data_IF_767346777960
#
_entry.id   IF_767346777960
#
_cell.length_a   1.000
_cell.length_b   1.000
_cell.length_c   1.000
_cell.angle_alpha   90.00
_cell.angle_beta   90.00
_cell.angle_gamma   90.00
#
_symmetry.space_group_name_H-M   'P 1'
#
loop_
_entity.id
_entity.type
_entity.pdbx_description
1 polymer ?
#
# COMPACT_ATOMS: atom_id res chain seq x y z
N UNK A 1 -4.63 7.84 -4.21
CA UNK A 1 -4.18 6.84 -4.11
C UNK A 1 -3.24 6.39 -2.97
N UNK A 2 -2.01 6.38 -4.13
CA UNK A 2 -0.81 6.10 -3.02
C UNK A 2 -0.20 7.26 -2.08
N UNK A 3 -1.08 8.28 -1.90
CA UNK A 3 -0.81 9.51 -0.44
C UNK A 3 -1.62 8.91 0.54
N UNK A 4 -3.08 8.18 0.77
CA UNK A 4 -3.58 7.27 1.47
C UNK A 4 -3.38 5.78 1.63
N UNK A 5 -2.39 4.72 0.78
CA UNK A 5 -1.76 3.97 1.04
C UNK A 5 -0.58 4.46 2.13
N UNK A 6 -0.08 5.31 1.53
CA UNK A 6 1.55 6.04 2.66
C UNK A 6 1.13 5.99 3.72
N UNK A 7 -0.40 6.66 4.33
CA UNK A 7 -0.48 7.47 5.43
C UNK A 7 -1.29 5.95 6.20
N UNK A 8 -2.08 4.67 5.89
CA UNK A 8 -2.50 3.93 6.32
C UNK A 8 -1.11 2.61 6.29
N UNK A 9 -0.24 2.63 6.04
CA UNK A 9 0.88 1.19 5.93
C UNK A 9 1.99 2.00 6.66
N UNK A 10 2.23 3.06 7.05
CA UNK A 10 3.62 3.69 8.06
C UNK A 10 3.05 3.92 9.08
N UNK A 11 1.52 4.85 9.32
CA UNK A 11 1.12 5.04 10.86
C UNK A 11 1.05 4.16 11.53
N UNK A 12 0.78 2.96 11.09
CA UNK A 12 0.58 1.43 11.80
C UNK A 12 1.52 0.85 12.14
N UNK A 13 2.73 0.54 11.33
CA UNK A 13 4.04 0.58 11.40
C UNK A 13 4.77 0.99 12.56
N UNK A 14 4.70 2.41 12.69
CA UNK A 14 5.72 3.46 13.71
C UNK A 14 4.77 2.74 15.31
N UNK A 15 3.12 3.12 14.80
CA UNK A 15 2.10 2.91 16.43
C UNK A 15 2.69 1.30 16.63
N UNK A 16 2.96 0.75 15.81
CA UNK A 16 3.23 -0.73 16.29
C UNK A 16 4.61 -1.10 17.24
N UNK A 17 5.49 -0.67 16.61
CA UNK A 17 6.75 -0.47 17.60
C UNK A 17 6.55 0.12 18.58
N UNK A 18 5.83 0.96 18.57
CA UNK A 18 5.65 1.61 20.29
C UNK A 18 5.15 0.58 20.87
N UNK A 19 3.79 0.31 20.53
CA UNK A 19 2.62 -0.36 21.24
C UNK A 19 3.49 -1.92 21.79
N UNK A 20 4.20 -2.13 20.73
CA UNK A 20 5.25 -3.95 21.43
C UNK A 20 5.92 -3.59 22.35
N UNK A 21 6.81 -1.80 22.15
CA UNK A 21 8.09 -2.07 22.93
C UNK A 21 7.48 -0.97 24.36
N UNK A 22 5.59 -0.65 24.38
CA UNK A 22 5.49 -0.23 25.57
C UNK A 22 5.46 -1.97 26.53
N UNK A 23 4.58 -3.18 25.82
CA UNK A 23 4.20 -4.13 26.14
C UNK A 23 5.37 -4.67 26.71
N UNK A 24 6.55 -4.70 26.23
CA UNK A 24 7.96 -5.01 26.41
C UNK A 24 8.65 -4.50 27.80
N UNK A 25 8.28 -2.80 27.73
CA UNK A 25 8.51 -2.27 29.05
C UNK A 25 7.70 -2.25 30.08
N UNK A 26 6.54 -2.46 29.97
CA UNK A 26 5.43 -3.40 31.23
C UNK A 26 6.09 -4.64 31.53
N UNK A 27 6.46 -5.61 30.82
CA UNK A 27 6.74 -7.15 31.54
C UNK A 27 7.72 -6.68 32.58
N UNK A 28 9.16 -6.19 31.85
CA UNK A 28 10.09 -5.92 32.37
C UNK A 28 10.17 -4.99 34.09
N UNK A 29 8.86 -4.03 33.53
CA UNK A 29 8.83 -3.20 34.87
C UNK A 29 8.16 -3.96 36.22
N UNK A 30 7.42 -5.23 35.44
CA UNK A 30 6.81 -5.78 36.58
C UNK A 30 7.66 -6.83 36.71
N UNK A 31 8.83 -7.27 36.63
CA UNK A 31 9.27 -8.11 37.00
C UNK A 31 10.45 -7.34 38.16
N UNK A 32 9.85 -7.79 39.47
CA UNK A 32 9.91 -7.45 41.11
C UNK A 32 11.92 -7.73 41.00
N UNK A 33 12.69 -7.13 40.62
CA UNK A 33 14.23 -6.56 41.02
C UNK A 33 14.64 -5.34 41.67
N UNK A 34 15.86 -5.90 41.61
CA UNK A 34 16.69 -4.25 42.03
C UNK A 34 16.21 -2.87 41.77
N UNK A 35 16.25 -2.60 40.30
CA UNK A 35 16.30 -1.83 39.59
C UNK A 35 14.77 -1.46 39.36
N UNK A 36 14.21 -2.13 39.50
CA UNK A 36 12.24 -1.49 39.97
C UNK A 36 12.40 -0.87 41.63
N UNK A 37 13.27 -1.84 42.39
CA UNK A 37 13.06 -0.86 43.42
C UNK A 37 13.57 0.64 43.18
N UNK A 38 14.38 0.76 42.82
CA UNK A 38 15.16 1.84 42.73
C UNK A 38 14.58 3.10 41.50
N UNK A 39 13.79 2.74 40.60
CA UNK A 39 12.89 3.01 39.72
C UNK A 39 11.66 3.47 40.90
N UNK A 40 10.81 2.96 41.55
CA UNK A 40 9.67 3.16 42.74
C UNK A 40 10.09 4.57 43.14
N UNK A 41 11.59 4.23 44.04
CA UNK A 41 11.99 5.39 44.95
C UNK A 41 12.09 6.75 44.23
N UNK A 42 12.67 6.52 42.97
CA UNK A 42 13.22 7.90 42.26
C UNK A 42 11.76 8.26 41.52
N UNK A 43 10.71 7.65 41.59
CA UNK A 43 8.95 8.22 41.11
C UNK A 43 8.39 8.75 42.51
N UNK A 44 8.72 8.28 43.55
CA UNK A 44 8.53 8.76 44.58
C UNK A 44 8.97 10.19 44.76
N UNK A 45 10.16 10.14 44.55
CA UNK A 45 11.01 11.54 44.61
C UNK A 45 11.06 12.71 43.45
N UNK A 46 11.01 12.06 42.13
CA UNK A 46 10.79 12.61 41.89
C UNK A 46 9.28 13.12 40.91
N UNK A 47 8.14 12.32 40.86
CA UNK A 47 7.49 12.34 40.35
C UNK A 47 7.07 12.03 39.18
N UNK A 48 8.16 11.80 38.37
CA UNK A 48 7.74 11.08 37.06
C UNK A 48 8.20 9.55 37.18
N UNK A 49 7.18 9.46 36.14
CA UNK A 49 6.54 7.76 35.81
C UNK A 49 7.92 7.24 35.49
N UNK A 50 8.54 6.31 35.86
CA UNK A 50 9.29 5.08 35.55
C UNK A 50 9.74 4.93 34.52
N UNK A 51 8.26 4.66 33.69
CA UNK A 51 8.28 4.04 31.85
C UNK A 51 9.08 5.56 31.02
N UNK A 52 9.12 6.71 31.37
CA UNK A 52 9.81 7.83 30.61
C UNK A 52 11.60 7.79 31.46
N UNK A 53 12.07 7.18 32.55
CA UNK A 53 13.38 7.14 32.93
C UNK A 53 14.05 6.02 31.86
N UNK A 54 13.10 5.08 32.05
CA UNK A 54 13.62 4.01 30.78
C UNK A 54 14.10 3.99 30.09
N UNK A 55 12.86 4.82 28.85
CA UNK A 55 12.72 5.31 27.63
C UNK A 55 14.07 6.20 27.41
N UNK A 56 14.47 7.45 28.36
CA UNK A 56 15.61 7.90 28.44
C UNK A 56 17.05 7.26 28.49
N UNK A 57 16.68 6.25 28.69
CA UNK A 57 17.95 5.25 29.05
C UNK A 57 18.10 3.87 27.85
N UNK A 58 17.35 3.57 27.06
CA UNK A 58 17.06 2.36 26.14
C UNK A 58 17.05 3.25 24.69
N UNK A 59 16.62 4.54 24.26
CA UNK A 59 17.34 5.65 23.18
C UNK A 59 18.53 5.82 22.94
N UNK A 60 19.08 4.31 21.85
CA UNK A 60 20.15 4.37 21.26
C UNK A 60 19.72 5.70 20.26
N UNK A 61 19.93 6.83 19.75
CA UNK A 61 19.04 7.51 18.58
C UNK A 61 19.78 6.73 16.73
N UNK A 62 19.91 5.99 16.46
CA UNK A 62 21.05 5.69 15.71
C UNK A 62 20.08 4.72 14.17
N UNK A 63 19.37 4.06 14.99
CA UNK A 63 18.38 2.89 13.97
C UNK A 63 17.32 3.22 12.96
N UNK A 64 16.83 4.10 13.58
CA UNK A 64 15.38 5.07 12.89
C UNK A 64 16.21 5.71 11.47
N UNK A 65 17.24 6.07 11.63
CA UNK A 65 17.44 7.34 9.92
C UNK A 65 17.66 6.25 9.04
N UNK A 66 18.31 4.31 9.58
CA UNK A 66 18.20 3.54 8.35
C UNK A 66 16.95 3.48 7.73
N UNK A 67 16.31 3.35 8.69
CA UNK A 67 14.72 2.61 8.44
C UNK A 67 14.49 3.88 7.75
N UNK A 68 14.14 4.78 8.02
CA UNK A 68 13.53 6.10 7.22
C UNK A 68 14.57 6.27 5.93
N UNK A 69 15.98 6.09 5.84
CA UNK A 69 16.34 6.51 4.08
C UNK A 69 16.12 4.80 3.52
N UNK A 70 16.26 3.78 4.33
CA UNK A 70 15.86 2.97 3.43
C UNK A 70 14.80 2.68 3.07
N UNK A 71 13.37 2.95 3.72
CA UNK A 71 12.22 3.70 2.77
C UNK A 71 11.93 4.37 1.72
N UNK A 72 12.73 5.89 1.79
CA UNK A 72 12.99 6.85 1.01
C UNK A 72 12.99 6.16 -0.77
N UNK A 73 14.43 5.23 -0.03
CA UNK A 73 15.08 4.61 -1.47
C UNK A 73 14.38 3.70 -2.23
N UNK A 74 13.79 2.66 -1.42
CA UNK A 74 13.03 1.93 -1.95
C UNK A 74 11.64 2.52 -2.39
N UNK A 75 11.18 3.62 -2.34
CA UNK A 75 10.14 4.19 -2.58
C UNK A 75 10.00 4.80 -3.76
N UNK A 76 11.31 6.08 -3.89
CA UNK A 76 11.94 6.23 -5.16
C UNK A 76 12.17 5.34 -6.07
N UNK A 77 12.85 4.02 -5.70
CA UNK A 77 13.39 3.56 -7.08
C UNK A 77 11.98 2.48 -7.86
N UNK A 78 11.00 2.08 -6.60
CA UNK A 78 9.78 2.14 -7.33
C UNK A 78 8.85 2.95 -8.59
N UNK A 79 9.12 4.37 -7.64
CA UNK A 79 7.97 5.28 -8.59
C UNK A 79 9.09 5.52 -9.77
N UNK A 80 10.26 5.51 -9.88
CA UNK A 80 11.19 5.82 -10.85
C UNK A 80 10.70 4.46 -12.01
N UNK A 81 10.92 3.34 -11.63
CA UNK A 81 10.24 2.26 -12.50
C UNK A 81 8.84 2.39 -13.11
N UNK A 82 8.30 2.73 -12.28
CA UNK A 82 6.43 2.95 -12.42
C UNK A 82 6.85 4.38 -14.11
N UNK A 83 7.49 5.12 -13.37
CA UNK A 83 7.28 6.24 -14.71
C UNK A 83 8.02 5.67 -15.88
N UNK A 84 8.91 4.93 -16.07
CA UNK A 84 9.76 4.46 -17.01
C UNK A 84 8.76 3.65 -18.14
N UNK A 85 8.05 2.70 -16.72
CA UNK A 85 6.75 1.87 -17.99
C UNK A 85 6.07 2.82 -18.38
N UNK A 86 5.16 3.92 -18.00
CA UNK A 86 4.29 5.02 -18.31
C UNK A 86 4.94 5.38 -19.12
N UNK A 87 6.03 6.00 -19.17
CA UNK A 87 6.89 6.83 -20.27
C UNK A 87 7.17 5.58 -21.61
N UNK A 88 7.61 4.85 -21.23
CA UNK A 88 7.12 3.54 -22.58
C UNK A 88 5.79 3.06 -23.26
N UNK A 89 4.80 3.13 -22.57
CA UNK A 89 3.36 2.98 -22.83
C UNK A 89 2.96 4.19 -23.51
N UNK A 90 3.15 5.22 -23.60
CA UNK A 90 2.76 6.70 -23.96
C UNK A 90 3.53 7.57 -25.42
N UNK A 91 4.76 6.51 -25.42
CA UNK A 91 5.81 7.41 -26.29
C UNK A 91 5.38 7.09 -27.52
N UNK A 92 4.73 7.79 -28.18
CA UNK A 92 4.48 7.47 -29.81
C UNK A 92 5.33 7.36 -30.74
N UNK A 93 5.74 6.51 -30.68
CA UNK A 93 7.05 5.35 -31.17
C UNK A 93 6.47 3.59 -32.12
N UNK A 94 6.49 3.84 -33.08
CA UNK A 94 5.77 2.56 -33.66
C UNK A 94 5.78 1.23 -33.25
N UNK A 95 7.48 0.73 -31.88
CA UNK A 95 7.05 -0.39 -31.39
C UNK A 95 6.38 0.41 -29.62
N UNK A 96 5.39 0.85 -29.71
CA UNK A 96 4.80 1.18 -28.23
C UNK A 96 4.69 0.15 -27.54
N UNK A 97 5.27 0.40 -26.23
CA UNK A 97 4.80 -0.69 -25.34
C UNK A 97 3.39 -1.12 -25.21
N UNK A 98 2.15 0.06 -25.61
CA UNK A 98 0.76 -0.05 -25.43
C UNK A 98 0.17 -1.11 -26.59
N UNK A 99 1.19 -0.53 -27.78
CA UNK A 99 0.64 -1.83 -28.74
C UNK A 99 1.00 -3.26 -29.14
N UNK A 100 2.25 -3.48 -28.34
CA UNK A 100 2.89 -4.58 -27.90
C UNK A 100 2.47 -5.22 -26.41
N UNK A 101 1.55 -4.49 -25.31
CA UNK A 101 0.95 -5.32 -24.95
C UNK A 101 -1.04 -5.59 -25.08
N UNK A 102 -0.79 -5.01 -26.05
CA UNK A 102 -2.40 -5.32 -26.81
C UNK A 102 -2.07 -6.12 -27.22
N UNK A 103 -0.83 -6.48 -28.96
CA UNK A 103 -1.18 -7.40 -29.46
C UNK A 103 -0.75 -8.66 -28.51
N UNK A 104 -0.21 -8.88 -28.14
CA UNK A 104 0.44 -9.53 -27.02
C UNK A 104 -0.81 -10.36 -25.95
N UNK A 105 -1.24 -9.71 -25.27
CA UNK A 105 -2.11 -10.11 -23.73
C UNK A 105 -3.89 -10.05 -24.10
N UNK A 106 -3.91 -8.58 -24.69
CA UNK A 106 -5.54 -8.53 -24.76
C UNK A 106 -5.89 -8.63 -26.10
N UNK A 107 -5.38 -8.99 -27.26
CA UNK A 107 -5.73 -9.81 -28.34
C UNK A 107 -6.28 -10.56 -28.25
N UNK A 108 -5.05 -11.68 -27.72
CA UNK A 108 -5.64 -13.30 -27.97
C UNK A 108 -6.24 -13.63 -26.72
N UNK A 109 -6.74 -12.45 -26.31
CA UNK A 109 -8.06 -12.88 -24.78
C UNK A 109 -9.37 -12.57 -25.58
N UNK A 110 -9.37 -11.19 -26.01
CA UNK A 110 -10.76 -10.80 -26.51
C UNK A 110 -10.96 -11.87 -27.76
N UNK A 111 -10.03 -12.07 -28.62
CA UNK A 111 -10.61 -13.07 -29.40
C UNK A 111 -10.92 -14.68 -29.63
N UNK A 112 -10.40 -14.54 -28.12
CA UNK A 112 -11.05 -16.13 -27.63
C UNK A 112 -12.41 -16.02 -27.00
N UNK A 113 -12.91 -14.78 -26.47
CA UNK A 113 -14.48 -14.62 -26.57
C UNK A 113 -15.08 -13.68 -27.28
N UNK A 114 -14.56 -13.62 -28.69
CA UNK A 114 -15.23 -13.02 -29.54
C UNK A 114 -16.57 -13.63 -30.02
N UNK A 115 -16.82 -14.92 -29.92
CA UNK A 115 -17.75 -15.28 -30.78
C UNK A 115 -18.99 -14.93 -30.03
N UNK A 116 -19.10 -15.16 -28.42
CA UNK A 116 -20.09 -14.91 -27.56
C UNK A 116 -20.37 -13.42 -27.79
N UNK A 117 -19.52 -12.48 -27.79
CA UNK A 117 -19.78 -11.15 -28.08
C UNK A 117 -20.43 -10.79 -29.51
N UNK A 118 -19.97 -11.39 -30.18
CA UNK A 118 -20.97 -11.18 -31.27
C UNK A 118 -21.96 -11.77 -31.60
N UNK A 119 -22.63 -12.80 -31.11
CA UNK A 119 -23.60 -13.40 -31.19
C UNK A 119 -24.97 -12.47 -30.09
N UNK A 120 -23.85 -12.08 -28.89
CA UNK A 120 -24.67 -10.77 -28.27
C UNK A 120 -25.15 -9.70 -28.86
N UNK A 121 -24.54 -8.76 -29.87
CA UNK A 121 -24.20 -8.32 -30.85
C UNK A 121 -25.32 -8.07 -32.03
N UNK A 122 -25.29 -9.76 -32.14
CA UNK A 122 -26.24 -9.90 -33.81
C UNK A 122 -27.94 -9.86 -32.86
N UNK A 123 -27.83 -10.64 -31.70
CA UNK A 123 -29.26 -10.62 -31.09
C UNK A 123 -29.96 -9.48 -30.58
N UNK A 124 -29.08 -8.20 -30.37
CA UNK A 124 -29.31 -6.42 -29.67
C UNK A 124 -29.84 -6.21 -30.93
N UNK A 125 -29.08 -6.08 -32.54
CA UNK A 125 -29.08 -5.80 -33.14
C UNK A 125 -30.96 -6.17 -34.09
N UNK A 126 -30.60 -7.91 -33.93
CA UNK A 126 -32.12 -8.33 -34.40
C UNK A 126 -33.22 -7.48 -33.89
N UNK A 127 -33.01 -7.65 -32.46
CA UNK A 127 -34.10 -7.03 -31.15
C UNK A 127 -34.21 -5.51 -32.05
N UNK A 128 -33.35 -4.55 -32.03
CA UNK A 128 -33.77 -3.34 -32.39
C UNK A 128 -34.58 -3.57 -33.70
N UNK A 129 -34.48 -3.92 -34.68
CA UNK A 129 -34.86 -4.05 -36.08
C UNK A 129 -35.67 -4.22 -35.60
N UNK A 130 -36.38 -5.60 -35.33
CA UNK A 130 -37.61 -6.20 -34.49
C UNK A 130 -38.58 -4.54 -34.22
N UNK A 131 -38.51 -4.33 -33.24
CA UNK A 131 -38.77 -3.35 -32.67
C UNK A 131 -39.17 -2.14 -33.09
N UNK A 132 -38.03 -1.62 -33.96
CA UNK A 132 -38.73 -0.17 -34.90
C UNK A 132 -39.38 -0.83 -35.91
N UNK A 133 -38.92 -1.72 -36.78
CA UNK A 133 -40.45 -2.50 -37.54
C UNK A 133 -41.83 -2.44 -37.22
N UNK A 134 -41.79 -3.18 -35.51
CA UNK A 134 -43.29 -2.85 -35.14
C UNK A 134 -43.60 -1.70 -34.52
N UNK A 135 -42.82 -1.29 -34.45
CA UNK A 135 -43.20 0.54 -34.06
C UNK A 135 -43.67 1.42 -34.98
N UNK A 136 -43.07 1.40 -36.43
CA UNK A 136 -43.43 1.82 -37.60
C UNK A 136 -44.61 1.38 -38.09
N UNK A 137 -45.19 -0.05 -37.67
CA UNK A 137 -46.56 -0.36 -38.43
C UNK A 137 -47.82 0.17 -37.47
N UNK A 138 -47.30 0.52 -36.07
CA UNK A 138 -48.75 1.51 -35.39
C UNK A 138 -48.22 3.01 -35.87
#
# INVERSE_FOLDING_TARGET
MLLALYLVVLFPVSMQQLLDFHHKLQAVLDHKNVVTDLLIKIEEKSKVKKIFIVYAIETKAKDDDTKWLTYWVVYASISLIECLIFLYLMLPIDSNGSVLLYTKFIRPLVLDHQKGIDEAIDKTSQFVSDSAKKGFLL
#
